data_IF_597100707485
#
_entry.id   IF_597100707485
#
_cell.length_a   1.000
_cell.length_b   1.000
_cell.length_c   1.000
_cell.angle_alpha   90.00
_cell.angle_beta   90.00
_cell.angle_gamma   90.00
#
_symmetry.space_group_name_H-M   'P 1'
#
loop_
_entity.id
_entity.type
_entity.pdbx_description
1 polymer ?
#
# COMPACT_ATOMS: atom_id res chain seq x y z
N UNK A 1 5.73 8.14 -8.43
CA UNK A 1 5.50 7.76 -7.01
C UNK A 1 4.26 6.98 -7.16
N UNK A 2 4.10 5.38 -7.74
CA UNK A 2 3.14 4.78 -8.36
C UNK A 2 2.82 4.36 -7.08
N UNK A 3 1.73 4.51 -6.30
CA UNK A 3 0.65 4.04 -5.16
C UNK A 3 -0.44 3.57 -5.78
N UNK A 4 -0.86 2.49 -6.35
CA UNK A 4 -1.25 1.75 -6.43
C UNK A 4 -2.17 0.84 -6.05
N UNK A 5 -3.28 0.81 -5.53
CA UNK A 5 -3.88 -0.08 -4.69
C UNK A 5 -5.07 -0.96 -5.43
N UNK A 6 -4.92 -2.76 -5.25
CA UNK A 6 -5.97 -3.04 -5.86
C UNK A 6 -7.04 -3.54 -4.71
N UNK A 7 -8.04 -4.47 -4.84
CA UNK A 7 -9.07 -4.80 -3.69
C UNK A 7 -9.68 -6.11 -3.75
N UNK A 8 -9.41 -7.43 -3.03
CA UNK A 8 -9.57 -8.24 -3.35
C UNK A 8 -11.14 -8.81 -3.43
N UNK A 9 -12.07 -8.07 -2.95
CA UNK A 9 -13.09 -8.53 -3.21
C UNK A 9 -13.70 -7.20 -4.00
N UNK A 10 -12.97 -6.15 -4.60
CA UNK A 10 -13.41 -4.95 -5.39
C UNK A 10 -12.54 -5.84 -6.64
N UNK A 11 -12.41 -6.56 -7.58
CA UNK A 11 -11.63 -6.72 -8.49
C UNK A 11 -11.34 -6.23 -9.78
N UNK A 12 -12.43 -4.57 -9.95
CA UNK A 12 -12.86 -3.81 -10.89
C UNK A 12 -12.05 -2.77 -10.45
N UNK A 13 -12.14 -2.13 -9.50
CA UNK A 13 -11.35 -0.95 -8.90
C UNK A 13 -9.79 -1.40 -8.48
N UNK A 14 -9.63 -0.17 -8.73
CA UNK A 14 -8.06 0.12 -8.40
C UNK A 14 -8.04 1.79 -7.65
N UNK A 15 -7.36 2.32 -6.75
CA UNK A 15 -6.74 3.66 -5.94
C UNK A 15 -5.70 3.65 -6.87
N UNK A 16 -5.79 4.97 -7.25
CA UNK A 16 -4.45 5.84 -8.67
C UNK A 16 -4.34 7.18 -7.64
N UNK A 17 -3.44 6.79 -7.10
CA UNK A 17 -2.53 8.22 -6.71
C UNK A 17 -1.62 9.07 -6.82
N UNK A 18 -1.44 9.02 -8.39
CA UNK A 18 -0.78 9.57 -9.37
C UNK A 18 -0.69 10.77 -8.98
N UNK A 19 -2.13 11.31 -9.36
CA UNK A 19 -2.71 12.97 -9.23
C UNK A 19 -2.96 13.68 -7.96
N UNK A 20 -4.10 12.67 -7.66
CA UNK A 20 -4.41 12.84 -6.66
C UNK A 20 -4.10 12.34 -4.88
N UNK A 21 -3.47 12.40 -4.03
CA UNK A 21 -3.50 11.74 -2.69
C UNK A 21 -3.18 12.03 -1.86
N UNK A 22 -3.23 11.81 -0.52
CA UNK A 22 -3.07 12.28 0.94
C UNK A 22 -1.36 11.57 0.45
N UNK A 23 -0.77 11.52 1.98
CA UNK A 23 0.68 11.15 2.26
C UNK A 23 0.85 10.08 2.45
N UNK A 24 -0.23 9.01 2.33
CA UNK A 24 -0.35 7.53 1.81
C UNK A 24 0.45 7.22 0.52
N UNK A 25 0.33 8.37 -0.17
CA UNK A 25 1.19 7.51 -1.77
C UNK A 25 2.50 8.21 -1.57
N UNK A 26 2.87 8.45 -0.91
CA UNK A 26 4.67 8.58 -0.77
C UNK A 26 5.73 7.47 0.45
N UNK A 27 4.65 6.46 0.88
CA UNK A 27 5.18 5.43 1.61
C UNK A 27 5.93 4.06 0.59
N UNK A 28 6.61 4.28 1.26
CA UNK A 28 8.00 3.10 0.27
C UNK A 28 7.57 1.30 0.76
N UNK A 29 7.94 0.49 -0.04
CA UNK A 29 8.10 -0.81 0.00
C UNK A 29 8.78 -1.33 0.77
N UNK A 30 8.69 -2.30 1.25
CA UNK A 30 9.52 -2.93 2.22
C UNK A 30 8.85 -4.58 2.28
N UNK A 31 9.86 -5.27 1.72
CA UNK A 31 9.16 -6.70 1.46
C UNK A 31 8.67 -7.59 2.43
N UNK A 32 7.75 -8.53 3.05
CA UNK A 32 7.14 -9.43 3.68
C UNK A 32 8.34 -9.87 4.80
N UNK A 33 8.13 -9.95 6.02
CA UNK A 33 9.14 -10.52 6.52
C UNK A 33 10.51 -9.55 6.29
N UNK A 34 10.78 -8.53 6.16
CA UNK A 34 12.13 -7.49 6.17
C UNK A 34 11.53 -7.14 7.92
N UNK A 35 13.49 -6.65 7.93
CA UNK A 35 13.15 -5.62 9.27
C UNK A 35 12.51 -3.99 8.31
N UNK A 36 11.70 -3.83 8.76
CA UNK A 36 11.10 -2.42 8.61
C UNK A 36 9.95 -2.13 7.82
N UNK A 37 9.06 -3.96 7.10
CA UNK A 37 7.91 -3.75 7.00
C UNK A 37 7.01 -2.76 8.33
N UNK A 38 7.14 -2.18 8.78
CA UNK A 38 6.23 -1.53 9.87
C UNK A 38 5.21 -1.32 9.71
N UNK A 39 4.50 -1.06 8.93
CA UNK A 39 3.10 -0.94 8.56
C UNK A 39 2.11 -1.84 7.27
N UNK A 40 0.98 -1.88 8.22
CA UNK A 40 -0.21 -3.00 7.42
C UNK A 40 -1.39 -2.71 7.08
N UNK A 41 -1.23 -2.77 5.64
CA UNK A 41 -1.95 -2.36 4.73
C UNK A 41 -3.81 -2.93 4.81
N UNK A 42 -5.04 -2.98 5.12
CA UNK A 42 -5.91 -3.21 5.53
C UNK A 42 -7.45 -2.68 4.38
N UNK A 43 -7.83 -3.69 3.43
CA UNK A 43 -9.04 -3.15 3.34
C UNK A 43 -10.07 -2.95 4.03
N UNK A 44 -10.64 -1.89 3.70
CA UNK A 44 -11.90 -1.79 5.01
C UNK A 44 -12.81 -1.15 4.16
N UNK A 45 -14.01 -2.00 3.66
CA UNK A 45 -15.40 -1.89 3.24
C UNK A 45 -16.07 -1.23 4.16
N UNK A 46 -16.89 0.43 3.21
CA UNK A 46 -17.63 0.94 3.91
C UNK A 46 -18.98 0.98 2.37
N UNK A 47 -19.61 1.62 3.51
CA UNK A 47 -21.50 1.72 2.54
C UNK A 47 -20.64 2.58 1.07
N UNK A 48 -20.12 3.15 1.32
CA UNK A 48 -19.28 4.41 0.44
C UNK A 48 -18.55 3.56 -0.45
N UNK A 49 -18.35 2.44 -0.24
CA UNK A 49 -16.93 2.05 -1.18
C UNK A 49 -15.52 1.42 -0.40
N UNK A 50 -14.79 0.59 -0.93
CA UNK A 50 -13.49 -0.20 -0.45
C UNK A 50 -12.74 1.18 0.16
N UNK A 51 -11.70 1.25 0.74
CA UNK A 51 -10.99 2.00 1.86
C UNK A 51 -9.51 1.18 2.14
N UNK A 52 -8.23 1.66 2.12
CA UNK A 52 -7.05 1.11 2.46
C UNK A 52 -6.92 2.15 3.41
N UNK A 53 -6.36 1.50 4.80
CA UNK A 53 -6.29 1.63 5.93
C UNK A 53 -5.34 1.28 6.74
N UNK A 54 -3.73 1.83 6.81
CA UNK A 54 -2.74 1.17 7.64
C UNK A 54 -2.78 1.26 8.93
N UNK A 55 -2.60 0.38 9.80
CA UNK A 55 -2.13 -0.01 11.04
C UNK A 55 -0.99 0.18 10.97
N UNK A 56 0.05 0.10 12.65
CA UNK A 56 1.17 -0.24 12.84
C UNK A 56 1.45 -1.57 13.06
N UNK A 57 2.25 -2.30 12.40
CA UNK A 57 2.78 -3.65 12.40
C UNK A 57 2.72 -3.93 14.30
N UNK A 58 2.65 -5.41 14.41
CA UNK A 58 2.71 -5.77 15.48
C UNK A 58 4.45 -4.90 16.57
N UNK A 59 5.27 -4.74 16.45
CA UNK A 59 6.25 -3.96 17.06
C UNK A 59 6.19 -2.57 17.03
N UNK A 60 4.59 -2.25 16.80
CA UNK A 60 5.08 -0.41 17.02
C UNK A 60 5.90 0.51 15.45
N UNK A 61 6.08 1.40 15.55
CA UNK A 61 6.60 2.16 15.19
C UNK A 61 7.93 3.04 15.84
N UNK A 62 8.94 3.09 15.80
CA UNK A 62 9.74 4.17 16.55
C UNK A 62 9.92 5.50 16.13
N UNK A 63 10.04 6.55 16.56
CA UNK A 63 9.97 7.91 16.12
C UNK A 63 11.61 7.98 15.14
N UNK A 64 11.26 8.17 14.37
CA UNK A 64 12.62 8.66 12.80
C UNK A 64 12.43 7.51 12.32
N UNK A 65 11.83 6.72 12.48
CA UNK A 65 11.73 5.39 11.52
C UNK A 65 11.12 5.39 10.40
N UNK A 66 11.33 5.16 9.15
CA UNK A 66 10.55 5.45 7.76
C UNK A 66 9.40 4.11 8.07
N UNK A 67 8.25 5.09 7.32
CA UNK A 67 6.84 4.05 7.25
C UNK A 67 7.10 3.81 5.97
N UNK A 68 7.05 2.27 6.46
CA UNK A 68 7.13 1.33 4.91
C UNK A 68 5.93 0.02 4.66
N UNK A 69 5.91 -0.61 4.28
CA UNK A 69 4.93 -1.52 3.72
C UNK A 69 5.08 -2.24 3.08
N UNK A 70 4.65 -3.62 2.35
CA UNK A 70 4.83 -4.60 1.94
C UNK A 70 3.71 -4.24 0.37
N UNK A 71 4.23 -3.66 -0.91
CA UNK A 71 3.11 -3.78 -2.28
C UNK A 71 2.69 -4.22 -2.42
N UNK A 72 2.97 -6.13 -2.28
CA UNK A 72 2.22 -7.48 -2.73
C UNK A 72 3.72 -7.53 -4.07
N UNK A 73 2.96 -9.16 -4.40
CA UNK A 73 4.37 -9.47 -4.96
C UNK A 73 3.41 -9.03 -6.91
N UNK A 74 2.70 -9.07 -6.51
CA UNK A 74 2.15 -8.52 -7.92
C UNK A 74 2.06 -7.14 -8.68
N UNK A 75 2.64 -6.25 -7.50
CA UNK A 75 3.03 -5.14 -7.80
C UNK A 75 4.30 -4.97 -8.95
N UNK A 76 5.25 -6.16 -8.50
CA UNK A 76 6.40 -6.05 -9.21
C UNK A 76 6.49 -6.84 -10.63
N UNK A 77 5.68 -7.72 -10.67
CA UNK A 77 5.07 -7.92 -12.03
C UNK A 77 4.40 -7.54 -13.14
N UNK A 78 3.09 -6.09 -12.13
CA UNK A 78 2.71 -5.33 -13.03
C UNK A 78 3.70 -4.37 -13.53
N UNK A 79 4.52 -3.87 -12.63
CA UNK A 79 5.52 -2.70 -13.25
C UNK A 79 6.47 -3.33 -14.25
N UNK A 80 6.95 -4.55 -14.42
CA UNK A 80 7.31 -4.79 -15.67
C UNK A 80 6.49 -4.48 -17.08
N UNK A 81 5.84 -4.79 -17.05
CA UNK A 81 4.66 -4.38 -17.81
C UNK A 81 4.07 -3.19 -18.17
N UNK A 82 4.43 -2.07 -17.07
CA UNK A 82 4.20 -0.86 -17.38
C UNK A 82 5.36 -0.03 -18.13
N UNK A 83 5.86 -0.39 -19.11
CA UNK A 83 7.19 -0.03 -19.63
C UNK A 83 6.13 1.13 -20.32
N UNK A 84 6.01 2.38 -20.31
CA UNK A 84 6.08 3.98 -20.92
C UNK A 84 7.12 4.50 -21.76
#
# INVERSE_FOLDING_TARGET
>A
HDSTFSFTDYKTYSIDAARHGNWARFMNHCAEGQKGNNAIPWEHYTEKGPRIVFTSGQYGIKRGEQILYSYGDDYWTEKKCLKL
#
